data_IF_160057145932
#
_entry.id   IF_160057145932
#
_cell.length_a   1.000
_cell.length_b   1.000
_cell.length_c   1.000
_cell.angle_alpha   90.00
_cell.angle_beta   90.00
_cell.angle_gamma   90.00
#
_symmetry.space_group_name_H-M   'P 1'
#
loop_
_entity.id
_entity.type
_entity.pdbx_description
1 polymer ?
#
# COMPACT_ATOMS: atom_id res chain seq x y z
N UNK A 1 -49.88 19.57 11.01
CA UNK A 1 -49.64 20.37 10.14
C UNK A 1 -48.26 19.22 10.17
N UNK A 2 -48.11 19.00 9.69
CA UNK A 2 -46.55 17.45 9.32
C UNK A 2 -45.57 18.07 8.54
N UNK A 3 -44.73 18.95 8.59
CA UNK A 3 -44.12 19.36 7.50
C UNK A 3 -42.71 18.27 7.25
N UNK A 4 -42.56 17.08 8.12
CA UNK A 4 -41.94 16.01 8.03
C UNK A 4 -42.60 14.82 7.85
N UNK A 5 -43.65 14.66 6.53
CA UNK A 5 -44.48 13.81 5.93
C UNK A 5 -43.74 13.40 4.52
N UNK A 6 -43.64 12.27 4.44
CA UNK A 6 -43.03 12.03 2.72
C UNK A 6 -44.23 11.66 1.97
N UNK A 7 -45.50 11.60 2.45
CA UNK A 7 -47.08 11.65 1.97
C UNK A 7 -47.11 12.64 1.00
N UNK A 8 -46.94 13.91 1.91
CA UNK A 8 -47.32 15.12 1.22
C UNK A 8 -46.38 16.04 0.25
N UNK A 9 -46.44 16.26 -0.72
CA UNK A 9 -45.53 17.20 -1.79
C UNK A 9 -44.49 17.81 -1.27
N UNK A 10 -44.93 18.50 -0.37
CA UNK A 10 -44.06 19.62 0.58
C UNK A 10 -43.05 19.00 1.31
N UNK A 11 -43.48 17.61 2.25
CA UNK A 11 -42.61 17.03 3.29
C UNK A 11 -41.56 16.39 2.35
N UNK A 12 -41.83 16.02 0.63
CA UNK A 12 -41.11 14.96 0.13
C UNK A 12 -39.53 16.57 -0.25
N UNK A 13 -40.05 17.33 -0.71
CA UNK A 13 -39.34 18.50 -0.99
C UNK A 13 -38.10 18.84 0.01
N UNK A 14 -39.09 19.07 1.36
CA UNK A 14 -38.18 19.60 2.89
C UNK A 14 -37.06 18.12 3.38
N UNK A 15 -37.77 17.30 3.15
CA UNK A 15 -37.02 15.28 3.16
C UNK A 15 -35.83 15.97 2.34
N UNK A 16 -35.63 16.64 0.85
CA UNK A 16 -34.79 16.79 -0.18
C UNK A 16 -33.73 17.48 0.39
N UNK A 17 -34.14 18.76 0.64
CA UNK A 17 -33.45 19.89 1.65
C UNK A 17 -32.29 19.35 2.49
N UNK A 18 -33.13 18.32 3.25
CA UNK A 18 -31.96 18.33 5.02
C UNK A 18 -31.16 17.17 4.15
N UNK A 19 -31.89 16.21 2.97
CA UNK A 19 -30.79 15.01 2.94
C UNK A 19 -29.40 15.86 2.40
N UNK A 20 -29.93 16.82 1.56
CA UNK A 20 -28.18 17.71 0.78
C UNK A 20 -27.58 18.62 1.46
N UNK A 21 -28.46 18.99 2.58
CA UNK A 21 -27.73 19.63 4.28
C UNK A 21 -26.88 18.73 4.78
N UNK A 22 -27.31 17.96 4.72
CA UNK A 22 -26.89 16.24 5.81
C UNK A 22 -25.77 16.21 4.89
N UNK A 23 -25.54 16.08 3.33
CA UNK A 23 -24.55 15.73 2.88
C UNK A 23 -23.33 16.69 2.64
N UNK A 24 -23.74 17.88 2.48
CA UNK A 24 -22.90 19.06 2.27
C UNK A 24 -22.76 19.29 3.97
N UNK A 25 -22.96 18.97 5.27
CA UNK A 25 -22.03 19.07 6.43
C UNK A 25 -21.09 17.82 6.61
N UNK A 26 -21.58 16.94 5.99
CA UNK A 26 -20.31 15.74 6.04
C UNK A 26 -19.26 16.48 5.02
N UNK A 27 -19.47 17.16 3.57
CA UNK A 27 -18.29 17.04 3.03
C UNK A 27 -17.54 18.35 3.72
N UNK A 28 -17.80 19.22 4.05
CA UNK A 28 -16.95 20.33 5.09
C UNK A 28 -16.74 19.72 6.19
N UNK A 29 -17.22 18.85 6.92
CA UNK A 29 -16.48 17.98 7.79
C UNK A 29 -15.17 16.85 7.26
N UNK A 30 -15.53 16.41 6.33
CA UNK A 30 -14.37 15.74 5.79
C UNK A 30 -13.06 16.47 5.91
N UNK A 31 -13.54 17.63 4.85
CA UNK A 31 -12.61 18.99 4.20
C UNK A 31 -11.72 19.73 5.80
N UNK A 32 -12.26 19.71 7.21
CA UNK A 32 -11.86 20.27 8.18
C UNK A 32 -10.54 19.16 8.72
N UNK A 33 -11.16 17.60 8.70
CA UNK A 33 -10.65 17.23 9.06
C UNK A 33 -9.35 16.47 8.18
N UNK A 34 -9.23 16.54 6.85
CA UNK A 34 -8.15 17.04 5.87
C UNK A 34 -7.37 17.87 6.16
N UNK A 35 -7.65 19.02 6.51
CA UNK A 35 -6.73 19.87 7.13
C UNK A 35 -6.33 19.87 7.77
N UNK A 36 -7.38 19.62 8.77
CA UNK A 36 -6.12 19.03 10.25
C UNK A 36 -5.30 18.39 10.46
N UNK A 37 -5.34 16.94 9.33
CA UNK A 37 -4.16 16.26 9.38
C UNK A 37 -3.08 16.66 8.41
N UNK A 38 -3.17 17.46 7.62
CA UNK A 38 -1.93 18.07 6.89
C UNK A 38 -1.26 19.29 8.05
N UNK A 39 -2.23 19.69 8.51
CA UNK A 39 -1.50 20.66 9.68
C UNK A 39 -0.62 19.37 10.40
N UNK A 40 -1.38 18.73 11.22
CA UNK A 40 -0.33 17.82 12.06
C UNK A 40 1.20 17.50 11.10
N UNK A 41 1.22 17.07 9.97
CA UNK A 41 1.74 16.81 8.94
C UNK A 41 3.24 17.19 8.98
N UNK A 42 2.68 18.58 8.71
CA UNK A 42 3.08 19.91 8.42
C UNK A 42 3.85 20.26 9.48
N UNK A 43 3.49 20.13 10.69
CA UNK A 43 4.03 19.95 12.60
C UNK A 43 4.92 18.42 12.54
N UNK A 44 5.41 17.85 11.46
CA UNK A 44 6.15 16.42 11.66
C UNK A 44 5.45 15.60 12.56
N UNK A 45 3.90 15.89 12.82
CA UNK A 45 3.71 14.86 13.68
C UNK A 45 2.18 13.47 13.49
N UNK A 46 2.71 12.41 13.31
CA UNK A 46 1.77 11.36 12.76
C UNK A 46 0.28 11.65 12.95
N UNK A 47 -0.72 11.44 11.85
CA UNK A 47 -1.94 11.64 11.49
C UNK A 47 -2.74 10.92 12.45
N UNK A 48 -2.50 9.54 12.40
CA UNK A 48 -3.16 8.25 12.81
C UNK A 48 -3.20 7.43 12.10
N UNK A 49 -4.02 6.14 12.95
CA UNK A 49 -4.28 5.22 11.39
C UNK A 49 -2.75 4.04 12.00
N UNK A 50 -2.62 2.79 11.42
CA UNK A 50 -2.01 1.71 11.55
C UNK A 50 -0.38 2.40 10.89
N UNK A 51 0.37 2.23 12.20
CA UNK A 51 1.88 2.56 11.91
C UNK A 51 2.80 1.58 10.86
N UNK A 52 3.23 2.37 10.21
CA UNK A 52 4.45 1.60 9.21
C UNK A 52 4.68 0.59 9.87
N UNK A 53 5.85 -1.01 9.56
CA UNK A 53 6.02 -2.03 10.53
C UNK A 53 7.23 -1.93 10.67
N UNK A 54 7.69 -1.97 12.00
CA UNK A 54 8.84 -1.92 12.46
C UNK A 54 9.42 -0.42 13.80
N UNK A 55 8.04 0.07 13.40
CA UNK A 55 7.33 1.14 14.94
C UNK A 55 6.45 0.86 15.63
N UNK A 56 6.13 1.41 16.79
CA UNK A 56 5.33 1.00 18.08
C UNK A 56 5.03 2.64 18.11
N UNK A 57 4.03 2.66 19.03
CA UNK A 57 3.10 4.03 19.73
C UNK A 57 3.51 3.58 21.40
N UNK A 58 4.04 4.68 21.49
CA UNK A 58 4.49 4.86 22.95
C UNK A 58 3.39 5.48 23.52
N UNK A 59 3.40 6.04 25.27
CA UNK A 59 2.88 6.81 25.89
C UNK A 59 3.58 7.80 25.94
N UNK A 60 3.09 9.42 25.78
CA UNK A 60 4.08 10.27 25.86
C UNK A 60 3.12 11.77 26.84
N UNK A 61 3.67 11.24 27.87
CA UNK A 61 3.31 12.18 29.14
C UNK A 61 1.81 11.41 29.82
N UNK A 62 1.37 12.33 30.47
CA UNK A 62 -0.08 12.94 31.18
C UNK A 62 -0.81 12.82 30.25
N UNK A 63 -2.54 11.76 30.23
CA UNK A 63 -3.74 11.95 29.74
C UNK A 63 -4.11 13.80 29.64
N UNK A 64 -4.23 13.52 28.26
CA UNK A 64 -4.93 15.29 27.97
C UNK A 64 -5.99 15.52 28.69
N UNK A 65 -6.83 16.82 29.22
CA UNK A 65 -7.67 17.00 29.62
C UNK A 65 -9.36 16.23 29.30
N UNK A 66 -8.83 16.09 27.97
CA UNK A 66 -10.26 15.87 27.42
C UNK A 66 -9.77 14.04 27.47
N UNK A 67 -9.27 12.85 28.38
CA UNK A 67 -9.02 11.74 28.22
C UNK A 67 -8.13 10.90 27.22
N UNK A 68 -7.84 11.49 26.24
CA UNK A 68 -7.10 10.86 25.39
C UNK A 68 -4.84 11.05 25.89
N UNK A 69 -4.74 9.79 25.19
CA UNK A 69 -3.39 9.84 25.94
C UNK A 69 -2.45 10.04 24.56
N UNK A 70 -1.52 11.18 24.91
CA UNK A 70 -0.39 11.50 23.82
C UNK A 70 0.55 9.92 23.80
N UNK A 71 0.44 9.93 22.38
CA UNK A 71 1.38 8.47 21.73
C UNK A 71 2.31 9.74 21.16
N UNK A 72 3.78 8.86 20.96
CA UNK A 72 4.81 9.15 20.35
C UNK A 72 5.49 7.98 19.38
N UNK A 73 6.04 8.40 18.35
CA UNK A 73 6.65 6.89 17.55
C UNK A 73 7.75 6.63 17.61
N UNK A 74 7.93 5.62 18.27
CA UNK A 74 9.18 4.95 18.05
C UNK A 74 9.92 3.62 17.54
N UNK A 75 10.94 3.18 17.33
CA UNK A 75 11.19 1.96 16.41
C UNK A 75 11.51 1.35 17.20
N UNK A 76 10.80 0.41 16.61
CA UNK A 76 10.56 -1.22 17.44
C UNK A 76 12.23 -2.17 16.79
N UNK A 77 13.06 -2.16 18.51
CA UNK A 77 14.21 -2.60 18.37
C UNK A 77 14.63 -3.83 17.82
N UNK A 78 13.31 -4.51 18.24
CA UNK A 78 13.57 -6.19 17.93
C UNK A 78 13.18 -6.14 16.05
N UNK A 79 12.83 -5.39 15.36
CA UNK A 79 12.17 -5.66 14.08
C UNK A 79 13.52 -4.70 13.37
N UNK A 80 13.84 -3.37 13.90
CA UNK A 80 13.71 -2.23 13.14
C UNK A 80 15.22 -2.47 11.88
N UNK A 81 16.61 -3.49 13.07
CA UNK A 81 17.67 -4.01 12.60
C UNK A 81 17.43 -5.10 11.37
N UNK A 82 16.35 -5.48 11.98
CA UNK A 82 15.68 -7.07 10.93
C UNK A 82 15.58 -5.97 9.24
N UNK A 83 14.75 -5.45 9.48
CA UNK A 83 14.51 -4.47 8.14
C UNK A 83 15.23 -3.69 7.61
N UNK A 84 16.41 -3.23 7.90
CA UNK A 84 17.59 -2.41 7.30
C UNK A 84 17.93 -3.66 6.28
N UNK A 85 18.05 -4.59 6.29
CA UNK A 85 18.60 -5.69 5.23
C UNK A 85 17.70 -5.98 4.28
N UNK A 86 16.60 -5.20 4.10
CA UNK A 86 15.25 -5.11 3.38
C UNK A 86 16.34 -3.99 1.97
N UNK A 87 16.69 -2.89 2.40
CA UNK A 87 17.00 -1.48 1.50
C UNK A 87 18.54 -1.54 1.15
N UNK A 88 19.33 -2.67 2.22
CA UNK A 88 20.61 -3.32 1.59
C UNK A 88 20.89 -4.14 0.13
N UNK A 89 19.84 -5.30 0.75
CA UNK A 89 19.69 -5.82 -0.63
C UNK A 89 19.38 -5.53 -2.25
N UNK A 90 18.09 -4.41 -1.34
CA UNK A 90 17.25 -3.54 -2.49
C UNK A 90 18.40 -2.85 -3.38
N UNK A 91 19.63 -2.46 -2.77
CA UNK A 91 21.27 -1.37 -3.28
C UNK A 91 21.24 -2.03 -3.94
N UNK A 92 21.36 -3.61 -3.58
CA UNK A 92 22.65 -4.81 -4.55
C UNK A 92 21.74 -4.82 -5.91
N UNK A 93 20.31 -5.04 -5.95
CA UNK A 93 19.70 -4.78 -6.91
C UNK A 93 19.55 -6.63 -6.64
N UNK A 94 19.36 -7.35 -5.58
CA UNK A 94 18.48 -8.45 -5.46
C UNK A 94 16.84 -8.30 -5.74
N UNK A 95 16.73 -9.55 -5.99
CA UNK A 95 15.27 -10.02 -6.15
C UNK A 95 14.08 -9.93 -5.48
N UNK A 96 13.09 -9.31 -5.38
CA UNK A 96 12.16 -9.47 -4.20
C UNK A 96 12.04 -10.72 -3.50
N UNK A 97 11.75 -11.85 -4.42
CA UNK A 97 11.92 -13.22 -4.03
C UNK A 97 12.87 -13.40 -3.23
N UNK A 98 14.25 -12.72 -3.20
CA UNK A 98 15.35 -13.51 -2.60
C UNK A 98 15.75 -12.85 -1.24
N UNK A 99 14.80 -11.74 -1.35
CA UNK A 99 14.86 -10.79 -0.16
C UNK A 99 13.54 -11.20 0.76
N UNK A 100 12.78 -11.72 0.43
CA UNK A 100 11.28 -12.43 1.13
C UNK A 100 12.13 -13.90 1.64
N UNK A 101 12.80 -14.33 1.31
CA UNK A 101 13.33 -15.62 1.62
C UNK A 101 14.27 -15.66 2.37
N UNK A 102 15.04 -14.29 2.52
CA UNK A 102 15.93 -14.08 3.58
C UNK A 102 15.50 -13.55 4.71
N UNK A 103 14.39 -12.71 4.81
CA UNK A 103 13.36 -12.48 5.88
C UNK A 103 12.90 -13.87 6.53
N UNK A 104 12.79 -14.74 6.01
CA UNK A 104 11.77 -15.43 6.43
C UNK A 104 13.11 -16.60 7.14
N UNK A 105 14.36 -16.61 6.20
CA UNK A 105 15.63 -17.20 7.06
C UNK A 105 15.72 -16.47 8.41
N UNK A 106 15.67 -15.21 8.29
CA UNK A 106 15.73 -14.75 9.76
C UNK A 106 14.60 -14.61 10.84
N UNK A 107 13.52 -15.74 10.28
CA UNK A 107 12.47 -15.70 11.48
C UNK A 107 11.44 -14.40 10.89
N UNK A 108 12.21 -13.17 10.48
CA UNK A 108 10.96 -11.87 10.61
C UNK A 108 9.92 -12.35 9.56
N UNK A 109 8.62 -12.47 10.12
CA UNK A 109 7.27 -12.73 9.54
C UNK A 109 6.88 -11.14 9.33
N UNK A 110 5.92 -11.47 7.94
CA UNK A 110 5.23 -9.81 7.71
C UNK A 110 4.27 -9.13 8.93
N UNK A 111 3.38 -7.61 8.85
CA UNK A 111 2.76 -8.06 10.17
C UNK A 111 1.67 -8.29 10.26
N UNK A 112 1.14 -9.44 9.46
CA UNK A 112 0.04 -10.34 10.24
C UNK A 112 0.17 -11.88 10.54
N UNK A 113 2.04 -11.98 10.37
CA UNK A 113 2.46 -12.89 10.71
C UNK A 113 2.93 -13.90 9.64
N UNK A 114 2.11 -13.47 8.45
CA UNK A 114 2.40 -14.27 6.73
C UNK A 114 3.67 -14.15 6.27
N UNK A 115 4.02 -14.67 5.24
CA UNK A 115 5.16 -14.86 4.52
C UNK A 115 5.20 -13.66 3.40
N UNK A 116 6.47 -13.08 3.21
CA UNK A 116 6.87 -12.11 2.88
C UNK A 116 5.87 -11.64 0.81
N UNK A 117 4.91 -11.27 1.14
CA UNK A 117 4.84 -11.07 -0.53
C UNK A 117 5.99 -10.24 -1.21
N UNK A 118 6.36 -10.17 -2.83
CA UNK A 118 6.71 -9.24 -3.43
C UNK A 118 5.92 -7.71 -3.12
N UNK A 119 5.02 -7.62 -3.12
CA UNK A 119 4.26 -6.20 -3.40
C UNK A 119 4.05 -6.01 -2.23
N UNK A 120 4.01 -6.48 -0.93
CA UNK A 120 4.35 -5.80 0.13
C UNK A 120 5.56 -5.33 0.26
N UNK A 121 6.53 -5.95 -0.01
CA UNK A 121 8.17 -5.41 0.30
C UNK A 121 8.28 -4.03 -0.77
N UNK A 122 7.87 -4.55 -1.65
CA UNK A 122 7.62 -2.99 -2.72
C UNK A 122 6.88 -2.01 -2.10
N UNK A 123 5.97 -1.96 -1.46
CA UNK A 123 5.24 -1.05 -1.15
C UNK A 123 6.29 -0.71 0.30
N UNK A 124 7.02 -1.56 1.01
CA UNK A 124 7.80 -0.88 1.84
C UNK A 124 9.25 -0.29 1.57
N UNK A 125 9.82 -0.83 0.27
CA UNK A 125 10.58 0.10 -0.63
C UNK A 125 10.42 1.59 -0.29
N UNK A 126 9.18 1.47 -0.99
CA UNK A 126 8.88 2.87 -1.88
C UNK A 126 8.27 3.69 -0.45
N UNK A 127 8.00 3.44 0.72
CA UNK A 127 7.10 4.44 2.16
C UNK A 127 8.80 5.24 2.32
N UNK A 128 8.34 6.33 1.92
CA UNK A 128 9.41 7.74 2.64
C UNK A 128 9.35 7.49 4.31
N UNK A 129 8.32 6.54 4.50
CA UNK A 129 8.53 7.37 6.08
C UNK A 129 9.92 6.54 6.84
N UNK A 130 10.17 5.41 6.64
CA UNK A 130 11.75 4.81 6.55
C UNK A 130 12.78 5.60 6.57
N UNK A 131 12.81 6.73 5.95
CA UNK A 131 13.79 7.83 5.72
C UNK A 131 13.13 8.61 6.54
N UNK A 132 12.41 8.86 7.03
CA UNK A 132 11.71 10.03 8.31
C UNK A 132 11.05 10.91 7.86
N UNK A 133 10.40 10.87 6.94
CA UNK A 133 9.47 11.93 6.13
C UNK A 133 7.94 11.23 6.03
N UNK A 134 7.38 12.52 6.35
CA UNK A 134 5.70 11.72 6.12
C UNK A 134 4.87 12.08 5.06
N UNK A 135 4.08 11.03 4.25
CA UNK A 135 3.98 11.88 3.42
C UNK A 135 1.94 11.10 3.98
N UNK A 136 1.05 12.68 3.20
CA UNK A 136 -0.12 12.71 3.17
C UNK A 136 -0.63 13.85 1.95
N UNK A 137 -2.02 12.86 1.49
CA UNK A 137 -2.50 14.17 0.80
C UNK A 137 -1.69 14.78 -0.49
N UNK A 138 -0.73 13.86 -0.52
CA UNK A 138 0.38 14.15 -1.40
C UNK A 138 1.67 15.53 -1.08
N UNK A 139 1.52 15.79 0.45
CA UNK A 139 2.20 16.21 0.76
C UNK A 139 3.46 15.71 1.58
N UNK A 140 4.20 15.72 1.28
CA UNK A 140 5.70 15.13 2.08
C UNK A 140 6.45 16.09 2.94
N UNK A 141 6.50 15.71 4.31
CA UNK A 141 7.24 16.93 5.04
C UNK A 141 7.77 15.89 6.14
N UNK A 142 9.14 16.54 6.47
CA UNK A 142 9.46 15.79 7.96
C UNK A 142 9.13 14.62 8.80
N UNK A 143 9.13 14.18 9.27
CA UNK A 143 8.49 13.89 10.18
C UNK A 143 9.59 14.10 11.57
N UNK A 144 8.74 13.90 12.92
CA UNK A 144 9.28 14.16 14.34
C UNK A 144 9.72 12.65 14.76
N UNK A 145 9.63 11.28 13.96
CA UNK A 145 10.05 10.06 14.06
C UNK A 145 11.04 9.82 13.84
N UNK A 146 12.18 8.64 14.35
CA UNK A 146 13.19 8.05 14.24
C UNK A 146 13.45 7.77 12.79
N UNK A 147 14.56 7.93 12.05
CA UNK A 147 14.23 7.58 10.18
C UNK A 147 15.11 5.91 10.52
N UNK A 148 14.40 5.31 10.42
CA UNK A 148 15.21 3.77 10.73
C UNK A 148 16.37 3.87 9.49
N UNK A 149 15.94 4.01 8.36
CA UNK A 149 17.34 4.05 7.25
C UNK A 149 17.66 5.27 6.66
N UNK A 150 18.90 5.40 5.98
CA UNK A 150 18.98 6.36 5.70
C UNK A 150 19.26 7.14 4.39
N UNK A 151 18.66 8.21 3.93
CA UNK A 151 18.08 8.86 2.86
C UNK A 151 19.03 8.59 1.86
N UNK A 152 20.29 8.42 1.90
CA UNK A 152 20.81 7.48 0.13
C UNK A 152 21.11 6.03 0.03
N UNK A 153 20.77 5.53 1.62
CA UNK A 153 20.64 4.13 1.04
C UNK A 153 19.34 4.02 0.54
N UNK A 154 18.30 4.98 0.82
CA UNK A 154 17.00 4.46 0.71
C UNK A 154 16.31 5.10 -0.82
N UNK A 155 17.02 6.22 -0.95
CA UNK A 155 17.28 6.91 -2.86
C UNK A 155 17.80 5.49 -3.39
N UNK A 156 18.69 4.67 -3.35
CA UNK A 156 19.52 4.02 -3.82
C UNK A 156 18.63 3.24 -4.04
N UNK A 157 18.16 2.00 -3.12
CA UNK A 157 17.32 0.94 -3.89
C UNK A 157 15.91 1.09 -4.33
N UNK A 158 15.12 2.57 -4.34
CA UNK A 158 14.43 2.70 -4.85
C UNK A 158 14.32 3.82 -6.23
N UNK A 159 15.79 3.90 -6.60
CA UNK A 159 15.96 4.24 -7.68
C UNK A 159 16.73 2.79 -8.90
N UNK A 160 17.35 1.62 -8.02
CA UNK A 160 16.82 0.26 -8.38
C UNK A 160 15.97 0.14 -9.15
N UNK A 161 14.89 0.29 -7.83
CA UNK A 161 13.66 -0.23 -8.35
C UNK A 161 12.92 0.57 -9.21
N UNK A 162 12.70 1.52 -8.93
CA UNK A 162 12.45 2.51 -10.66
C UNK A 162 13.03 2.53 -11.67
N UNK A 163 14.13 1.80 -11.87
CA UNK A 163 14.77 1.77 -13.39
C UNK A 163 14.71 0.13 -13.61
N UNK A 164 13.68 -0.51 -12.93
CA UNK A 164 13.33 -1.93 -13.67
C UNK A 164 14.36 -3.28 -14.08
N UNK A 165 15.89 -2.49 -13.40
CA UNK A 165 16.46 -3.32 -14.10
C UNK A 165 16.63 -4.66 -13.68
N UNK A 166 17.16 -5.71 -14.60
CA UNK A 166 17.07 -6.99 -14.91
C UNK A 166 17.26 -7.67 -13.27
N UNK A 167 16.74 -8.20 -12.76
CA UNK A 167 16.79 -8.71 -11.37
C UNK A 167 15.30 -8.39 -10.55
N UNK A 168 14.61 -7.15 -10.98
CA UNK A 168 13.52 -6.31 -10.77
C UNK A 168 12.33 -6.29 -11.70
N UNK A 169 12.60 -6.82 -12.97
CA UNK A 169 11.40 -7.15 -13.89
C UNK A 169 11.42 -9.07 -14.12
N UNK A 170 10.45 -9.27 -13.26
CA UNK A 170 9.74 -10.71 -13.75
C UNK A 170 9.12 -10.72 -15.04
N UNK A 171 10.04 -10.57 -16.82
CA UNK A 171 8.84 -10.94 -17.15
C UNK A 171 8.33 -12.20 -17.04
N UNK A 172 7.51 -12.59 -17.13
CA UNK A 172 6.59 -13.74 -17.30
C UNK A 172 7.15 -14.40 -18.51
N UNK A 173 7.37 -15.53 -18.20
CA UNK A 173 7.99 -16.72 -19.26
C UNK A 173 7.07 -16.46 -20.60
N UNK A 174 7.06 -16.49 -21.60
CA UNK A 174 5.95 -16.16 -22.14
C UNK A 174 5.91 -17.94 -22.58
N UNK A 175 4.18 -18.20 -22.37
CA UNK A 175 4.11 -19.63 -22.47
C UNK A 175 4.43 -19.81 -23.70
N UNK A 176 5.44 -21.20 -23.52
CA UNK A 176 5.80 -21.91 -25.06
C UNK A 176 4.98 -22.78 -25.26
N UNK A 177 3.26 -22.21 -26.17
CA UNK A 177 2.58 -22.73 -26.74
C UNK A 177 3.48 -23.55 -27.85
N UNK A 178 3.80 -24.71 -28.20
CA UNK A 178 3.98 -25.77 -29.13
C UNK A 178 2.75 -25.93 -29.86
N UNK A 179 3.16 -25.41 -31.00
CA UNK A 179 2.17 -25.40 -32.59
C UNK A 179 2.40 -27.00 -33.19
N UNK A 180 3.21 -27.74 -32.60
CA UNK A 180 3.48 -28.49 -33.60
C UNK A 180 2.85 -29.53 -33.42
N UNK A 181 1.72 -29.85 -32.36
CA UNK A 181 0.90 -31.58 -32.42
C UNK A 181 -0.33 -30.73 -32.51
N UNK A 182 -0.77 -29.87 -32.85
CA UNK A 182 -1.84 -29.31 -32.88
C UNK A 182 -2.45 -29.32 -34.85
N UNK A 183 -1.15 -28.82 -35.85
CA UNK A 183 -1.11 -29.15 -37.04
C UNK A 183 -1.20 -30.63 -37.69
N UNK A 184 -0.54 -31.89 -36.87
CA UNK A 184 -0.27 -33.04 -37.17
C UNK A 184 -2.13 -33.64 -37.12
N UNK A 185 -2.57 -32.92 -35.84
CA UNK A 185 -4.07 -33.36 -35.98
C UNK A 185 -5.20 -32.93 -37.01
N UNK A 186 -5.03 -31.69 -36.75
CA UNK A 186 -5.94 -30.85 -37.53
C UNK A 186 -5.74 -31.58 -39.21
N UNK A 187 -4.04 -31.81 -39.83
CA UNK A 187 -3.63 -32.37 -41.18
C UNK A 187 -4.68 -33.71 -41.17
N UNK A 188 -4.50 -34.74 -40.17
CA UNK A 188 -5.06 -35.99 -40.13
C UNK A 188 -6.51 -36.00 -40.59
N UNK A 189 -7.14 -34.86 -39.58
CA UNK A 189 -8.05 -34.95 -39.45
C UNK A 189 -9.18 -34.31 -40.87
N UNK A 190 -8.69 -33.34 -41.40
CA UNK A 190 -8.98 -32.67 -43.11
C UNK A 190 -8.73 -33.93 -43.60
N UNK A 191 -7.52 -34.31 -43.96
CA UNK A 191 -7.17 -35.87 -45.33
C UNK A 191 -8.04 -36.88 -44.64
N UNK A 192 -8.64 -37.59 -43.65
CA UNK A 192 -10.14 -38.10 -43.79
C UNK A 192 -11.45 -37.60 -44.40
N UNK A 193 -11.10 -36.52 -43.94
CA UNK A 193 -12.68 -35.65 -44.31
C UNK A 193 -12.55 -35.78 -46.10
N UNK A 194 -11.83 -35.59 -46.78
CA UNK A 194 -11.37 -35.05 -48.07
C UNK A 194 -11.51 -36.60 -49.05
N UNK A 195 -11.22 -37.53 -48.41
CA UNK A 195 -11.53 -39.04 -48.72
C UNK A 195 -13.28 -39.41 -48.79
N UNK A 196 -13.55 -38.94 -47.48
CA UNK A 196 -15.04 -39.45 -47.87
C UNK A 196 -15.87 -38.81 -49.00
N UNK A 197 -15.61 -37.15 -49.10
CA UNK A 197 -15.72 -36.89 -50.55
C UNK A 197 -16.12 -37.09 -51.81
N UNK A 198 -14.64 -37.84 -51.97
CA UNK A 198 -14.49 -38.57 -53.49
C UNK A 198 -15.11 -40.08 -53.87
N UNK A 199 -16.62 -40.23 -53.51
CA UNK A 199 -17.25 -40.66 -54.56
C UNK A 199 -18.49 -40.14 -54.90
#
# INVERSE_FOLDING_TARGET
>A
CTILDSSTAIGRVVIGILGLLSAFERELTGERVKASAIARVRQGKWVGGFLPYGYKLVNNGDPLPNGKQPHKVVVNEDVAPKLKIIWEMAAENKSLCKIAQELDRMGLKSPQGKDWRKQSLGAIIKNPFYKGYLNYADEIHKGNHEAIIDEKLWEKANRILVAKLPGHCFRKAPKEYYYETVNFFVSEAIGKILKNINI
#
